data_IF_932030538120
#
_entry.id   IF_932030538120
#
_cell.length_a   1.000
_cell.length_b   1.000
_cell.length_c   1.000
_cell.angle_alpha   90.00
_cell.angle_beta   90.00
_cell.angle_gamma   90.00
#
_symmetry.space_group_name_H-M   'P 1'
#
loop_
_entity.id
_entity.type
_entity.pdbx_description
1 polymer ?
#
# COMPACT_ATOMS: atom_id res chain seq x y z
N UNK A 1 0.69 -18.77 -8.70
CA UNK A 1 -0.45 -17.47 -7.94
C UNK A 1 -0.21 -17.80 -6.60
N UNK A 2 -0.36 -16.87 -5.76
CA UNK A 2 -0.21 -16.81 -3.99
C UNK A 2 -1.52 -15.80 -4.15
N UNK A 3 -2.42 -16.06 -2.78
CA UNK A 3 -3.87 -15.32 -2.37
C UNK A 3 -2.66 -14.41 -1.07
N UNK A 4 -3.12 -12.84 -1.57
CA UNK A 4 -2.69 -11.91 -0.97
C UNK A 4 -3.25 -10.70 -0.61
N UNK A 5 -3.81 -10.63 0.81
CA UNK A 5 -4.46 -9.42 0.99
C UNK A 5 -3.41 -8.29 1.44
N UNK A 6 -4.23 -6.73 1.06
CA UNK A 6 -3.48 -6.07 1.11
C UNK A 6 -3.75 -4.82 1.96
N UNK A 7 -3.39 -4.28 3.16
CA UNK A 7 -4.10 -3.75 3.92
C UNK A 7 -3.53 -2.19 4.34
N UNK A 8 -4.25 -0.69 3.95
CA UNK A 8 -3.76 0.40 4.56
C UNK A 8 -4.14 0.62 5.82
N UNK A 9 -3.55 1.88 6.68
CA UNK A 9 -3.91 2.30 7.80
C UNK A 9 -5.83 2.57 7.84
N UNK A 10 -6.22 2.45 8.91
CA UNK A 10 -7.27 3.59 8.96
C UNK A 10 -7.45 4.73 8.76
N UNK A 11 -8.78 5.36 8.03
CA UNK A 11 -8.85 6.67 7.46
C UNK A 11 -7.64 7.04 6.41
N UNK A 12 -7.64 5.78 5.21
CA UNK A 12 -7.04 6.53 4.37
C UNK A 12 -6.60 7.32 3.49
N UNK A 13 -5.68 7.31 3.25
CA UNK A 13 -5.39 8.80 2.94
C UNK A 13 -4.64 8.38 1.60
N UNK A 14 -3.84 9.52 0.29
CA UNK A 14 -3.65 9.61 -0.61
C UNK A 14 -2.09 8.68 -0.70
N UNK A 15 -1.40 8.54 0.55
CA UNK A 15 -0.28 7.07 0.19
C UNK A 15 -0.72 5.95 0.61
N UNK A 16 -1.93 5.67 1.84
CA UNK A 16 -2.12 4.93 1.66
C UNK A 16 -3.03 3.72 1.15
N UNK A 17 -3.65 4.57 0.40
CA UNK A 17 -4.61 4.04 -1.16
C UNK A 17 -3.70 3.50 -2.71
N UNK A 18 -2.82 5.20 -2.42
CA UNK A 18 -1.46 4.64 -3.36
C UNK A 18 -1.07 3.18 -3.72
N UNK A 19 -0.44 3.31 -2.18
CA UNK A 19 1.08 2.31 -2.27
C UNK A 19 -0.11 1.10 -2.06
N UNK A 20 -1.02 0.81 -1.42
CA UNK A 20 -1.91 -0.51 -1.80
C UNK A 20 -1.92 -0.50 -2.99
N UNK A 21 -2.77 0.30 -3.34
CA UNK A 21 -3.46 -0.08 -5.24
C UNK A 21 -2.55 -0.30 -5.88
N UNK A 22 -1.73 0.49 -5.82
CA UNK A 22 0.34 0.33 -6.57
C UNK A 22 0.58 -1.27 -6.07
N UNK A 23 0.57 -1.63 -5.25
CA UNK A 23 0.99 -3.04 -4.97
C UNK A 23 0.12 -3.91 -5.89
N UNK A 24 -1.66 -3.95 -5.49
CA UNK A 24 -2.32 -4.54 -5.98
C UNK A 24 -1.99 -4.91 -7.67
N UNK A 25 -1.95 -3.60 -8.47
CA UNK A 25 -1.88 -3.55 -9.73
C UNK A 25 -0.78 -3.90 -10.23
N UNK A 26 0.75 -4.05 -9.44
CA UNK A 26 1.74 -4.54 -9.56
C UNK A 26 1.94 -6.58 -9.38
N UNK A 27 1.03 -6.66 -8.33
CA UNK A 27 0.93 -8.33 -7.95
C UNK A 27 0.18 -8.82 -9.16
N UNK A 28 -0.90 -8.32 -9.46
CA UNK A 28 -2.13 -8.53 -10.71
C UNK A 28 -1.11 -9.37 -11.66
N UNK A 29 -0.07 -8.30 -12.05
CA UNK A 29 0.46 -8.29 -13.38
C UNK A 29 1.52 -9.50 -13.03
N UNK A 30 1.85 -9.57 -11.98
CA UNK A 30 2.57 -11.05 -11.65
C UNK A 30 1.48 -12.54 -11.14
N UNK A 31 0.39 -12.26 -11.73
CA UNK A 31 -0.82 -13.79 -11.77
C UNK A 31 -0.94 -14.24 -10.07
N UNK A 32 -0.72 -12.95 -9.44
CA UNK A 32 -1.20 -13.07 -8.08
C UNK A 32 -2.53 -12.81 -7.42
N UNK A 33 -3.61 -13.97 -7.00
CA UNK A 33 -4.62 -13.10 -5.94
C UNK A 33 -4.50 -12.24 -5.26
N UNK A 34 -4.28 -11.11 -5.82
CA UNK A 34 -4.56 -10.31 -4.92
C UNK A 34 -5.83 -9.02 -4.36
N UNK A 35 -5.79 -8.54 -3.21
CA UNK A 35 -7.33 -8.15 -2.85
C UNK A 35 -6.43 -6.72 -1.61
N UNK A 36 -7.60 -5.78 -2.17
CA UNK A 36 -6.99 -4.22 -0.66
C UNK A 36 -8.09 -4.86 -0.44
N UNK A 37 -7.85 -4.26 1.01
CA UNK A 37 -9.08 -4.22 2.11
C UNK A 37 -8.69 -3.25 3.26
N UNK A 38 -9.54 -2.08 2.73
CA UNK A 38 -9.33 -0.87 4.16
C UNK A 38 -10.14 -1.24 5.30
N UNK A 39 -9.87 -0.66 6.02
CA UNK A 39 -10.56 -0.50 7.25
C UNK A 39 -11.87 -0.07 7.81
N UNK A 40 -11.77 1.11 7.02
CA UNK A 40 -13.35 2.01 6.64
C UNK A 40 -13.13 2.60 5.56
N UNK A 41 -14.46 3.48 5.00
CA UNK A 41 -14.21 4.33 3.98
C UNK A 41 -13.02 5.16 4.06
N UNK A 42 -12.59 5.63 2.37
CA UNK A 42 -11.26 6.28 1.73
C UNK A 42 -11.90 7.77 1.12
N UNK A 43 -11.51 8.78 1.50
CA UNK A 43 -12.10 10.37 0.67
C UNK A 43 -12.28 9.90 -0.64
N UNK A 44 -13.65 9.91 -1.10
CA UNK A 44 -14.09 10.05 -2.54
C UNK A 44 -13.47 10.42 -3.46
N UNK A 45 -12.51 11.91 -3.30
CA UNK A 45 -11.57 12.52 -3.85
C UNK A 45 -10.10 11.04 -4.64
N UNK A 46 -10.43 10.13 -3.87
CA UNK A 46 -9.32 9.20 -3.83
C UNK A 46 -10.17 7.62 -4.91
N UNK A 47 -11.41 7.75 -5.04
CA UNK A 47 -12.31 7.08 -6.20
C UNK A 47 -12.24 6.67 -7.03
N UNK A 48 -11.05 7.51 -7.67
CA UNK A 48 -10.89 7.64 -9.42
C UNK A 48 -9.74 7.01 -9.41
N UNK A 49 -9.19 6.18 -8.43
CA UNK A 49 -7.67 5.26 -8.53
C UNK A 49 -8.07 4.15 -9.49
N UNK A 50 -7.12 3.89 -10.38
CA UNK A 50 -7.34 2.31 -10.69
C UNK A 50 -7.69 2.00 -10.25
N UNK A 51 -8.84 0.80 -9.55
CA UNK A 51 -9.22 -1.05 -8.90
C UNK A 51 -9.72 -0.29 -7.42
N UNK A 52 -9.42 0.81 -6.78
CA UNK A 52 -10.77 1.60 -6.11
C UNK A 52 -12.10 1.03 -6.20
N UNK A 53 -12.75 0.50 -6.58
CA UNK A 53 -13.98 -0.15 -7.23
C UNK A 53 -13.96 -1.42 -6.73
N UNK A 54 -12.75 -2.12 -6.20
CA UNK A 54 -12.44 -3.32 -5.84
C UNK A 54 -11.90 -3.75 -4.33
N UNK A 55 -12.28 -2.47 -3.87
CA UNK A 55 -11.77 -2.36 -2.87
C UNK A 55 -12.52 -3.02 -1.51
N UNK A 56 -12.50 -4.12 -0.92
CA UNK A 56 -13.28 -4.29 0.17
C UNK A 56 -13.02 -3.42 1.39
N UNK A 57 -14.00 -2.88 2.30
CA UNK A 57 -14.26 -2.61 3.41
C UNK A 57 -14.70 -3.14 4.68
N UNK A 58 -13.79 -3.28 5.73
CA UNK A 58 -13.80 -3.99 6.72
C UNK A 58 -15.29 -3.65 7.48
N UNK A 59 -15.61 -2.45 7.89
CA UNK A 59 -16.46 -2.01 8.45
C UNK A 59 -18.35 -2.19 7.81
N UNK A 60 -18.12 -2.47 6.54
CA UNK A 60 -19.05 -2.85 5.91
C UNK A 60 -19.45 -4.31 5.79
N UNK A 61 -18.46 -4.91 5.64
CA UNK A 61 -18.63 -6.62 5.83
C UNK A 61 -17.45 -7.04 5.99
N UNK A 62 -17.79 -7.21 7.62
CA UNK A 62 -16.48 -8.04 8.29
C UNK A 62 -16.50 -9.72 7.81
N UNK A 63 -17.76 -10.42 7.54
CA UNK A 63 -17.68 -11.24 7.71
C UNK A 63 -17.27 -11.94 6.40
N UNK A 64 -17.32 -11.24 4.85
CA UNK A 64 -16.32 -11.51 4.32
C UNK A 64 -14.99 -11.05 3.85
N UNK A 65 -14.77 -10.27 4.64
CA UNK A 65 -12.95 -9.90 4.76
C UNK A 65 -12.80 -10.58 5.61
N UNK A 66 -13.07 -11.31 6.86
CA UNK A 66 -12.41 -12.44 7.60
C UNK A 66 -12.20 -13.81 6.64
N UNK A 67 -13.12 -13.94 5.99
CA UNK A 67 -13.09 -15.11 4.80
C UNK A 67 -12.00 -14.92 4.25
N UNK A 68 -12.03 -13.55 3.70
CA UNK A 68 -10.71 -13.25 2.70
C UNK A 68 -9.22 -13.65 3.41
N UNK A 69 -9.10 -13.09 4.49
CA UNK A 69 -7.79 -12.43 5.09
C UNK A 69 -7.87 -14.26 6.19
N UNK A 70 -8.16 -15.02 6.21
CA UNK A 70 -8.66 -16.09 6.84
C UNK A 70 -7.48 -17.00 5.44
N UNK A 71 -7.87 -16.93 4.16
CA UNK A 71 -7.89 -17.58 2.96
C UNK A 71 -6.03 -16.76 2.20
N UNK A 72 -6.25 -15.64 3.02
CA UNK A 72 -4.38 -15.13 2.32
C UNK A 72 -3.62 -16.29 2.79
N UNK A 73 -2.72 -16.12 2.19
CA UNK A 73 -1.43 -17.20 2.51
C UNK A 73 -0.10 -16.18 3.03
N UNK A 74 -0.62 -14.74 2.52
CA UNK A 74 0.29 -13.46 3.27
C UNK A 74 -0.54 -11.90 3.43
N UNK A 75 -0.07 -11.56 4.82
CA UNK A 75 -0.95 -9.86 4.28
C UNK A 75 0.34 -8.90 4.26
N UNK A 76 -0.01 -8.20 3.13
CA UNK A 76 0.92 -6.70 3.37
C UNK A 76 0.13 -6.47 4.11
N UNK A 77 0.76 -5.24 4.92
CA UNK A 77 0.72 -4.02 5.69
C UNK A 77 1.25 -2.92 5.09
N UNK A 78 0.39 -1.87 4.34
CA UNK A 78 1.19 -0.73 3.92
C UNK A 78 0.57 0.43 4.64
N UNK A 79 1.65 1.88 4.97
CA UNK A 79 1.59 3.04 5.17
C UNK A 79 1.32 3.11 6.96
N UNK A 80 1.77 2.00 7.43
CA UNK A 80 1.21 2.00 8.79
C UNK A 80 2.47 1.22 9.65
N UNK A 81 3.06 1.46 11.07
CA UNK A 81 4.04 0.51 11.88
C UNK A 81 3.19 -0.21 12.97
N UNK A 82 2.28 -0.24 12.94
CA UNK A 82 1.32 -1.03 14.03
C UNK A 82 -0.16 -2.03 14.10
N UNK A 83 -0.29 -2.48 14.17
CA UNK A 83 -1.26 -3.35 13.74
C UNK A 83 -2.98 -2.29 14.48
N UNK A 84 -3.02 -1.44 15.18
CA UNK A 84 -4.18 -1.22 16.37
C UNK A 84 -3.76 0.32 15.12
N UNK A 85 -3.07 0.63 14.22
CA UNK A 85 -3.55 1.97 13.31
C UNK A 85 -4.41 1.32 12.20
N UNK A 86 -4.93 0.14 12.15
CA UNK A 86 -6.06 -0.34 10.97
C UNK A 86 -7.71 0.13 11.92
N UNK A 87 -7.29 0.51 12.95
CA UNK A 87 -8.15 0.63 13.75
C UNK A 87 -8.58 -0.74 14.86
N UNK A 88 -9.21 -0.33 15.93
CA UNK A 88 -9.46 -0.94 17.19
C UNK A 88 -9.80 -2.58 16.63
N UNK A 89 -10.79 -2.48 16.19
CA UNK A 89 -11.49 -3.80 15.88
C UNK A 89 -10.96 -4.49 14.91
N UNK A 90 -10.44 -4.14 13.32
CA UNK A 90 -9.78 -4.66 12.29
C UNK A 90 -8.13 -4.98 13.00
N UNK A 91 -7.75 -4.16 13.68
CA UNK A 91 -6.04 -4.20 14.38
C UNK A 91 -6.42 -5.18 15.63
N UNK A 92 -7.27 -5.54 15.86
CA UNK A 92 -7.43 -6.77 17.45
C UNK A 92 -7.77 -8.21 16.39
N UNK A 93 -8.44 -8.09 15.04
CA UNK A 93 -8.32 -9.20 14.48
C UNK A 93 -6.91 -9.79 13.66
N UNK A 94 -6.73 -8.82 13.30
CA UNK A 94 -5.18 -9.24 12.64
C UNK A 94 -4.47 -9.55 13.81
N UNK A 95 -4.09 -9.57 15.07
CA UNK A 95 -3.27 -9.79 15.94
C UNK A 95 -3.43 -11.03 16.35
N UNK A 96 -4.85 -11.14 16.11
CA UNK A 96 -4.93 -12.78 16.01
C UNK A 96 -4.53 -13.79 15.26
N UNK A 97 -4.33 -13.53 13.74
CA UNK A 97 -3.87 -14.36 12.45
C UNK A 97 -2.69 -14.74 12.87
N UNK A 98 -2.69 -15.91 12.73
CA UNK A 98 -1.54 -16.67 12.28
C UNK A 98 -0.83 -16.55 11.15
N UNK A 99 -0.28 -15.92 10.37
CA UNK A 99 -0.49 -15.71 8.74
C UNK A 99 1.24 -14.83 8.63
N UNK A 100 1.92 -15.34 7.92
CA UNK A 100 2.90 -14.19 7.77
C UNK A 100 2.42 -12.38 6.80
N UNK A 101 2.94 -11.44 7.95
CA UNK A 101 3.07 -10.02 7.53
C UNK A 101 4.29 -9.43 6.57
N UNK A 102 3.95 -8.78 5.92
CA UNK A 102 5.10 -8.29 5.29
C UNK A 102 4.72 -6.84 5.44
N UNK A 103 5.35 -6.00 6.10
CA UNK A 103 5.04 -4.35 6.62
C UNK A 103 6.08 -3.92 5.44
N UNK A 104 5.07 -2.36 4.70
CA UNK A 104 6.36 -1.24 3.98
C UNK A 104 5.70 0.20 4.69
N UNK A 105 6.47 0.69 5.37
CA UNK A 105 6.25 2.20 6.15
C UNK A 105 7.36 2.78 5.97
N UNK A 106 6.56 4.26 6.09
CA UNK A 106 8.17 5.11 6.28
C UNK A 106 7.87 5.89 7.60
N UNK A 107 6.75 5.58 8.60
CA UNK A 107 7.04 6.22 9.69
C UNK A 107 7.77 5.44 11.06
N UNK A 108 7.93 6.13 11.99
CA UNK A 108 8.94 5.76 13.24
C UNK A 108 8.56 5.13 13.60
N UNK A 109 9.66 4.53 14.28
CA UNK A 109 8.95 3.18 15.55
C UNK A 109 8.16 1.82 15.30
N UNK A 110 8.61 0.98 13.84
CA UNK A 110 7.49 0.07 13.89
C UNK A 110 7.71 -1.13 14.52
N UNK A 111 6.10 -1.37 14.93
CA UNK A 111 6.26 -3.02 15.91
C UNK A 111 7.03 -3.92 15.33
N UNK A 112 6.93 -5.07 15.94
CA UNK A 112 7.83 -6.27 15.48
C UNK A 112 6.29 -7.64 15.18
N UNK A 113 5.86 -7.12 14.41
CA UNK A 113 4.47 -7.80 14.23
C UNK A 113 5.05 -8.73 12.85
N UNK A 114 5.40 -7.66 11.76
CA UNK A 114 5.52 -8.59 10.31
C UNK A 114 7.05 -9.49 10.39
N UNK A 115 6.99 -10.64 9.54
CA UNK A 115 7.96 -11.49 9.28
C UNK A 115 9.09 -10.79 8.35
N UNK A 116 8.94 -9.73 7.68
CA UNK A 116 9.35 -9.00 6.57
C UNK A 116 9.35 -7.65 6.72
N UNK A 117 9.87 -6.62 7.53
CA UNK A 117 9.88 -5.13 7.95
C UNK A 117 10.77 -4.78 6.69
N UNK A 118 10.30 -3.47 5.88
CA UNK A 118 10.41 -2.66 4.64
C UNK A 118 10.40 -1.72 5.44
N UNK A 119 11.17 -0.91 6.35
CA UNK A 119 10.60 0.63 7.59
C UNK A 119 11.99 1.74 6.75
N UNK A 120 11.27 2.54 6.03
CA UNK A 120 12.88 3.86 6.35
C UNK A 120 11.67 5.16 6.16
N UNK A 121 12.61 5.91 7.31
CA UNK A 121 11.65 7.13 7.76
C UNK A 121 12.46 8.26 7.11
N UNK A 122 13.19 8.29 5.92
CA UNK A 122 14.04 8.73 5.24
C UNK A 122 13.12 9.29 3.71
N UNK A 123 12.07 8.00 3.35
CA UNK A 123 11.44 8.58 2.64
C UNK A 123 10.44 9.87 2.67
N UNK A 124 9.98 10.17 1.82
CA UNK A 124 8.66 11.19 2.28
C UNK A 124 7.26 10.79 1.98
N UNK A 125 7.14 9.30 1.23
CA UNK A 125 5.98 8.39 1.09
C UNK A 125 6.17 7.04 1.41
N UNK A 126 5.19 5.97 1.68
CA UNK A 126 5.27 4.72 1.65
C UNK A 126 5.24 4.51 -0.13
N UNK A 127 4.86 5.48 -0.74
CA UNK A 127 4.37 4.79 -2.35
C UNK A 127 6.18 4.85 -3.03
N UNK A 128 6.84 6.09 -2.36
CA UNK A 128 8.32 6.09 -2.98
C UNK A 128 8.93 4.88 -2.24
N UNK A 129 8.93 4.81 -1.01
CA UNK A 129 9.52 3.50 -0.84
C UNK A 129 9.34 2.08 -1.47
N UNK A 130 7.87 1.74 -1.70
CA UNK A 130 7.45 0.94 -2.56
C UNK A 130 7.93 1.15 -3.91
N UNK A 131 8.28 1.53 -4.56
CA UNK A 131 9.11 2.14 -6.03
C UNK A 131 10.51 1.37 -5.76
N UNK A 132 11.06 1.66 -5.28
CA UNK A 132 12.76 1.84 -4.68
C UNK A 132 12.94 0.28 -4.11
N UNK A 133 11.89 -0.26 -3.49
CA UNK A 133 11.53 -1.65 -2.84
C UNK A 133 11.79 -2.43 -4.28
N UNK A 134 10.79 -1.67 -4.84
CA UNK A 134 10.64 -3.08 -6.34
C UNK A 134 11.54 -2.84 -7.10
N UNK A 135 12.15 -1.49 -7.16
CA UNK A 135 13.68 -1.66 -8.33
C UNK A 135 14.83 -2.11 -7.75
N UNK A 136 14.98 -2.52 -6.35
CA UNK A 136 16.25 -2.60 -5.70
C UNK A 136 15.66 -4.61 -5.66
N UNK A 137 15.00 -5.20 -5.74
CA UNK A 137 14.44 -6.52 -6.50
C UNK A 137 14.61 -6.70 -8.00
N UNK A 138 14.74 -5.39 -8.67
CA UNK A 138 15.10 -5.77 -10.24
C UNK A 138 13.73 -5.68 -11.08
N UNK A 139 12.32 -5.59 -10.26
CA UNK A 139 10.90 -5.84 -10.26
C UNK A 139 10.36 -5.04 -11.27
N UNK A 140 10.82 -3.52 -11.00
CA UNK A 140 10.20 -2.17 -11.70
C UNK A 140 9.90 -2.01 -12.68
N UNK A 141 10.47 -3.34 -14.07
CA UNK A 141 9.19 -3.78 -15.44
C UNK A 141 8.23 -4.26 -15.13
N UNK A 142 8.16 -4.92 -14.03
CA UNK A 142 6.46 -5.01 -13.68
C UNK A 142 5.63 -4.16 -13.29
N UNK A 143 5.98 -3.01 -13.21
CA UNK A 143 5.18 -1.87 -12.65
C UNK A 143 4.25 -1.30 -14.00
N UNK A 144 2.96 -1.55 -14.14
CA UNK A 144 1.71 -1.25 -15.43
C UNK A 144 1.32 0.75 -14.88
N UNK A 145 1.16 1.56 -15.91
CA UNK A 145 0.19 2.17 -16.11
C UNK A 145 -0.41 2.54 -14.73
N UNK A 146 -1.41 1.86 -14.43
CA UNK A 146 -2.28 1.56 -12.96
C UNK A 146 -1.54 1.61 -12.07
N UNK A 147 -0.36 0.84 -12.08
CA UNK A 147 0.15 0.94 -10.51
C UNK A 147 0.92 2.28 -10.74
N UNK A 148 1.65 2.81 -11.69
CA UNK A 148 2.48 3.49 -11.72
C UNK A 148 1.54 4.44 -11.32
N UNK A 149 0.28 5.28 -11.54
CA UNK A 149 -0.32 6.06 -11.40
C UNK A 149 -1.26 5.89 -9.51
N UNK A 150 -1.17 5.11 -9.55
CA UNK A 150 -1.52 5.11 -7.59
C UNK A 150 0.02 5.36 -7.16
N UNK A 151 0.98 4.70 -7.03
CA UNK A 151 1.96 5.00 -6.69
C UNK A 151 2.37 6.47 -6.76
N UNK A 152 2.33 7.39 -7.96
CA UNK A 152 2.13 8.73 -8.15
C UNK A 152 1.69 9.54 -7.75
N UNK A 153 0.34 9.50 -7.54
CA UNK A 153 -0.69 10.15 -6.56
C UNK A 153 -0.24 9.99 -5.44
N UNK A 154 0.26 8.83 -4.25
CA UNK A 154 0.56 8.71 -3.26
C UNK A 154 2.15 9.57 -2.71
N UNK A 155 2.78 9.57 -3.79
CA UNK A 155 3.95 10.64 -3.66
C UNK A 155 3.92 12.42 -3.76
N UNK A 156 2.81 12.48 -4.77
CA UNK A 156 2.24 13.65 -4.82
C UNK A 156 1.46 14.52 -3.54
N UNK A 157 0.54 13.59 -2.76
CA UNK A 157 -0.25 13.88 -1.67
C UNK A 157 0.74 14.18 -0.59
N UNK A 158 1.24 12.80 -0.43
CA UNK A 158 2.51 12.93 1.01
C UNK A 158 3.52 13.89 0.54
N UNK A 159 3.99 14.33 -0.10
CA UNK A 159 4.87 15.15 -0.34
C UNK A 159 4.14 16.34 -0.81
N UNK A 160 3.53 17.30 -0.39
CA UNK A 160 2.52 18.54 -0.36
C UNK A 160 2.58 18.87 -1.77
N UNK A 161 2.39 18.13 -2.92
CA UNK A 161 2.82 18.66 -4.43
C UNK A 161 4.27 18.70 -4.40
N UNK A 162 5.42 17.93 -4.01
CA UNK A 162 6.56 18.38 -3.66
C UNK A 162 7.41 19.27 -3.00
N UNK A 163 6.32 20.07 -1.78
CA UNK A 163 6.73 21.36 -1.24
C UNK A 163 7.40 20.87 -0.17
N UNK A 164 7.24 19.54 0.58
CA UNK A 164 7.80 19.24 2.02
C UNK A 164 9.39 18.29 1.76
N UNK A 165 10.02 18.90 2.76
CA UNK A 165 11.77 18.63 3.04
C UNK A 165 12.20 17.51 2.46
N UNK A 166 11.29 16.44 2.80
CA UNK A 166 11.77 14.95 1.95
C UNK A 166 11.36 14.45 0.99
N UNK A 167 11.00 15.74 0.53
CA UNK A 167 11.34 15.90 -1.41
C UNK A 167 12.50 15.97 -1.85
N UNK A 168 13.30 15.15 -2.35
CA UNK A 168 14.51 14.93 -3.40
C UNK A 168 14.97 15.04 -4.44
N UNK A 169 16.00 14.62 -4.71
CA UNK A 169 16.32 14.26 -6.52
C UNK A 169 16.19 12.77 -6.77
N UNK A 170 16.07 12.26 -5.28
CA UNK A 170 15.21 10.71 -5.80
C UNK A 170 14.05 10.61 -6.16
N UNK A 171 12.94 11.47 -5.39
CA UNK A 171 11.87 11.32 -5.45
C UNK A 171 11.04 12.04 -7.13
N UNK A 172 12.58 12.96 -7.43
CA UNK A 172 11.38 13.34 -8.79
C UNK A 172 12.31 12.53 -9.66
N UNK A 173 13.28 11.51 -9.86
CA UNK A 173 13.50 10.96 -10.66
C UNK A 173 12.64 9.56 -10.36
N UNK A 174 12.27 8.79 -9.26
CA UNK A 174 11.24 8.22 -8.66
C UNK A 174 9.74 8.67 -10.29
N UNK A 175 9.25 9.58 -9.70
CA UNK A 175 8.26 10.35 -10.53
C UNK A 175 8.48 10.48 -12.04
N UNK A 176 9.90 10.81 -12.25
CA UNK A 176 9.70 10.87 -14.02
C UNK A 176 9.75 9.34 -14.37
N UNK A 177 10.12 8.67 -14.03
CA UNK A 177 10.31 7.26 -14.30
C UNK A 177 8.72 6.68 -14.17
N UNK A 178 8.15 7.47 -13.31
CA UNK A 178 6.28 7.03 -13.28
C UNK A 178 5.51 7.06 -14.64
N UNK A 179 6.31 8.80 -14.98
CA UNK A 179 5.50 9.53 -15.61
C UNK A 179 5.90 8.84 -17.03
N UNK A 180 6.95 8.33 -17.22
CA UNK A 180 7.25 7.77 -18.33
C UNK A 180 6.75 5.90 -19.06
N UNK A 181 5.91 6.31 -17.82
CA UNK A 181 5.05 4.61 -17.78
C UNK A 181 3.71 4.75 -18.18
N UNK A 182 3.50 6.21 -18.47
CA UNK A 182 2.41 6.94 -19.15
C UNK A 182 1.43 7.42 -18.04
N UNK A 183 1.50 7.70 -16.82
CA UNK A 183 0.53 8.67 -16.00
C UNK A 183 0.67 10.24 -16.41
N UNK A 184 -0.58 10.38 -16.40
CA UNK A 184 -1.13 12.12 -16.58
C UNK A 184 -1.34 12.61 -15.41
#
# INVERSE_FOLDING_TARGET
PKKIAIIPHRSPDGDAMGSTLGLYHFLKKLNHEAIVIAPNEFPEFLAWLPGSEKVLIFEKDKENVAKVLQGAEVIFTLDFNALHRAGDQMGSYLEKLRKPFVMIDHHQMPDPYAKITVSDTSFGSTCELLYRFLEKLNLQQYINTNAATCIYTGIVTDSGSFKFVKTTGNTHRVVAALIDLGVD
#
